data_IF_683538989621
#
_entry.id   IF_683538989621
#
_cell.length_a   1.000
_cell.length_b   1.000
_cell.length_c   1.000
_cell.angle_alpha   90.00
_cell.angle_beta   90.00
_cell.angle_gamma   90.00
#
_symmetry.space_group_name_H-M   'P 1'
#
loop_
_entity.id
_entity.type
_entity.pdbx_description
1 polymer ?
#
# COMPACT_ATOMS: atom_id res chain seq x y z
N UNK A 1 -9.56 17.54 14.94
CA UNK A 1 -9.49 16.31 15.02
C UNK A 1 -8.07 15.61 14.27
N UNK A 2 -7.30 15.05 14.53
CA UNK A 2 -6.04 14.99 13.55
C UNK A 2 -6.85 13.67 12.68
N UNK A 3 -6.09 13.47 11.48
CA UNK A 3 -6.64 12.85 10.19
C UNK A 3 -6.05 11.47 11.13
N UNK A 4 -6.83 10.40 10.18
CA UNK A 4 -6.54 9.03 10.60
C UNK A 4 -6.00 8.24 9.47
N UNK A 5 -4.58 7.43 9.30
CA UNK A 5 -4.24 6.70 8.54
C UNK A 5 -4.64 4.88 8.63
N UNK A 6 -4.77 4.09 8.22
CA UNK A 6 -4.20 2.81 7.79
C UNK A 6 -3.41 2.37 7.32
N UNK A 7 -2.27 1.75 7.41
CA UNK A 7 -1.25 1.18 6.71
C UNK A 7 -1.02 -0.35 6.75
N UNK A 8 -1.49 -1.28 5.71
CA UNK A 8 -1.63 -2.40 5.34
C UNK A 8 -0.24 -2.89 5.14
N UNK A 9 0.51 -3.99 6.40
CA UNK A 9 1.65 -4.64 6.21
C UNK A 9 2.56 -3.62 7.02
N UNK A 10 2.08 -2.83 8.16
CA UNK A 10 2.48 -1.80 8.56
C UNK A 10 3.64 -2.25 9.82
N UNK A 11 3.93 -3.70 10.23
CA UNK A 11 5.32 -3.97 11.36
C UNK A 11 6.13 -3.53 10.70
N UNK A 12 6.86 -3.53 9.47
CA UNK A 12 8.39 -3.29 9.20
C UNK A 12 7.90 -2.84 8.03
N UNK A 13 9.57 -2.52 7.62
CA UNK A 13 9.54 -2.26 6.31
C UNK A 13 9.09 -0.86 5.96
N UNK A 14 8.64 -0.72 4.59
CA UNK A 14 8.21 0.50 4.06
C UNK A 14 7.00 0.72 4.68
N UNK A 15 5.91 0.27 5.11
CA UNK A 15 4.91 0.05 5.65
C UNK A 15 5.17 0.69 7.00
N UNK A 16 6.00 0.71 7.55
CA UNK A 16 6.21 0.88 9.04
C UNK A 16 7.20 1.87 8.78
N UNK A 17 7.83 2.25 8.04
CA UNK A 17 8.66 3.83 7.53
C UNK A 17 7.51 4.83 7.42
N UNK A 18 6.07 4.48 6.16
CA UNK A 18 5.50 5.30 5.96
C UNK A 18 4.31 5.88 6.77
N UNK A 19 3.81 4.63 7.94
CA UNK A 19 3.45 4.85 9.32
C UNK A 19 4.02 6.06 10.24
N UNK A 20 5.29 5.98 10.15
CA UNK A 20 6.53 7.05 11.21
C UNK A 20 6.34 8.37 10.16
N UNK A 21 6.41 8.43 9.18
CA UNK A 21 6.37 9.74 8.38
C UNK A 21 5.13 10.41 8.82
N UNK A 22 3.90 9.92 8.45
CA UNK A 22 2.77 10.13 8.50
C UNK A 22 2.77 10.40 9.98
N UNK A 23 2.79 10.21 10.71
CA UNK A 23 2.82 10.54 12.62
C UNK A 23 3.77 11.59 12.41
N UNK A 24 4.79 11.45 12.77
CA UNK A 24 6.24 12.58 12.79
C UNK A 24 5.66 13.73 11.97
N UNK A 25 5.75 13.93 10.93
CA UNK A 25 5.93 14.92 10.11
C UNK A 25 3.88 15.61 9.52
N UNK A 26 3.51 15.06 9.53
CA UNK A 26 2.19 15.35 9.50
C UNK A 26 1.20 15.52 10.48
N UNK A 27 1.38 15.14 11.76
CA UNK A 27 0.84 14.66 13.03
C UNK A 27 -0.63 13.82 12.19
N UNK A 28 -0.57 12.52 11.96
CA UNK A 28 -1.61 11.79 11.76
C UNK A 28 -1.89 10.70 12.85
N UNK A 29 -2.70 10.66 13.19
CA UNK A 29 -2.92 9.20 13.96
C UNK A 29 -3.02 7.75 13.30
N UNK A 30 -2.09 7.25 13.02
CA UNK A 30 -1.62 5.83 12.23
C UNK A 30 -2.41 4.74 13.09
N UNK A 31 -2.43 4.32 12.16
CA UNK A 31 -3.21 2.54 12.26
C UNK A 31 -2.11 1.59 11.84
N UNK A 32 -1.44 0.43 12.41
CA UNK A 32 -0.50 -0.19 11.85
C UNK A 32 -1.18 -1.71 11.54
N UNK A 33 -1.90 -1.77 10.03
CA UNK A 33 -2.40 -2.86 10.07
C UNK A 33 -1.42 -4.53 10.01
N UNK A 34 -1.44 -5.37 10.80
CA UNK A 34 -0.65 -6.64 10.84
C UNK A 34 -1.33 -7.87 11.26
N UNK A 35 -0.83 -9.03 10.72
CA UNK A 35 -1.76 -10.07 11.15
C UNK A 35 -0.94 -11.06 12.08
N UNK A 36 0.35 -10.56 12.53
CA UNK A 36 0.71 -10.81 13.58
C UNK A 36 0.87 -9.97 14.77
N UNK A 37 0.15 -10.09 16.12
CA UNK A 37 -0.51 -9.35 16.90
C UNK A 37 0.63 -9.07 17.63
N UNK A 38 1.94 -9.94 17.69
CA UNK A 38 3.50 -9.88 18.66
C UNK A 38 4.10 -8.24 18.21
N UNK A 39 4.13 -8.97 16.34
CA UNK A 39 5.29 -7.93 15.37
C UNK A 39 4.38 -6.53 15.17
N UNK A 40 3.12 -6.67 15.34
CA UNK A 40 1.99 -5.12 15.19
C UNK A 40 2.55 -4.45 16.60
N UNK A 41 2.70 -5.11 17.90
CA UNK A 41 2.47 -4.47 18.95
C UNK A 41 3.93 -3.79 18.92
N UNK A 42 4.93 -5.04 18.82
CA UNK A 42 5.86 -4.40 18.80
C UNK A 42 6.05 -3.00 17.76
N UNK A 43 6.38 -2.89 16.55
CA UNK A 43 5.89 -1.98 15.82
C UNK A 43 5.26 -0.65 16.55
N UNK A 44 4.29 -0.36 16.92
CA UNK A 44 3.43 0.53 17.69
C UNK A 44 4.27 0.78 18.31
N UNK A 45 4.93 0.43 19.64
CA UNK A 45 5.31 0.18 20.67
C UNK A 45 6.64 1.10 20.62
N UNK A 46 7.52 0.57 19.30
CA UNK A 46 8.09 1.18 18.62
C UNK A 46 8.13 3.00 18.77
N UNK A 47 7.10 3.18 17.55
CA UNK A 47 6.62 4.55 17.42
C UNK A 47 6.08 5.29 18.15
N UNK A 48 5.41 4.73 19.55
CA UNK A 48 5.10 5.57 20.56
C UNK A 48 6.35 5.73 21.60
N UNK A 49 7.28 5.00 21.47
CA UNK A 49 8.78 5.51 22.38
C UNK A 49 9.04 6.55 21.35
N UNK A 50 9.18 6.84 19.98
CA UNK A 50 9.37 7.89 19.54
C UNK A 50 8.76 9.19 19.53
N UNK A 51 7.43 9.26 20.16
CA UNK A 51 6.63 10.08 20.85
C UNK A 51 5.15 10.22 19.45
N UNK A 52 4.95 8.87 19.03
CA UNK A 52 4.22 9.17 17.91
C UNK A 52 2.47 8.40 17.84
N UNK A 53 1.92 8.89 17.40
CA UNK A 53 0.24 8.98 17.83
C UNK A 53 0.03 7.17 16.79
N UNK A 54 0.30 6.01 16.98
CA UNK A 54 0.66 5.21 16.59
C UNK A 54 -0.52 4.16 17.55
N UNK A 55 -0.98 3.21 16.72
CA UNK A 55 -1.95 1.75 17.45
C UNK A 55 -1.87 0.94 16.53
N UNK A 56 -1.79 -0.21 16.96
CA UNK A 56 -1.91 -1.56 16.45
C UNK A 56 -3.21 -1.93 15.99
N UNK A 57 -3.69 -2.14 14.84
CA UNK A 57 -4.43 -2.63 14.40
C UNK A 57 -4.58 -4.48 13.84
N UNK A 58 -4.92 -5.54 14.65
CA UNK A 58 -5.19 -6.85 13.83
C UNK A 58 -5.69 -6.58 12.86
N UNK A 59 -5.16 -7.07 11.42
CA UNK A 59 -5.27 -6.57 10.32
C UNK A 59 -4.87 -8.36 9.14
N UNK A 60 -5.68 -9.27 9.02
CA UNK A 60 -4.99 -10.22 8.06
C UNK A 60 -5.53 -9.88 6.68
N UNK A 61 -5.52 -9.12 5.32
CA UNK A 61 -6.06 -8.52 4.16
C UNK A 61 -6.35 -10.05 3.50
N UNK A 62 -5.93 -11.09 3.73
CA UNK A 62 -6.68 -12.15 3.16
C UNK A 62 -8.00 -13.11 3.96
N UNK A 63 -8.16 -12.17 5.13
CA UNK A 63 -9.02 -12.86 5.65
C UNK A 63 -10.46 -11.83 6.22
N UNK A 64 -10.95 -12.46 5.58
CA UNK A 64 -12.34 -11.41 5.60
C UNK A 64 -13.25 -10.80 7.35
N UNK A 65 -13.25 -12.08 7.85
CA UNK A 65 -13.44 -11.75 9.74
C UNK A 65 -12.30 -10.71 10.26
N UNK A 66 -10.98 -11.21 9.83
CA UNK A 66 -10.53 -10.15 10.05
C UNK A 66 -10.46 -8.75 9.94
N UNK A 67 -11.01 -8.94 8.50
CA UNK A 67 -10.81 -7.40 7.54
C UNK A 67 -12.27 -6.23 8.39
N UNK A 68 -13.52 -7.35 8.75
CA UNK A 68 -14.61 -6.84 9.02
C UNK A 68 -14.23 -6.24 10.74
N UNK A 69 -13.87 -7.30 11.58
CA UNK A 69 -13.46 -6.65 13.06
C UNK A 69 -12.68 -5.22 12.96
N UNK A 70 -11.19 -5.43 11.96
CA UNK A 70 -10.53 -4.10 11.97
C UNK A 70 -11.69 -2.71 11.19
N UNK A 71 -12.42 -3.13 10.16
CA UNK A 71 -13.54 -2.25 10.39
C UNK A 71 -14.53 -1.70 11.42
N UNK A 72 -14.81 -2.44 12.39
CA UNK A 72 -15.77 -2.89 13.23
C UNK A 72 -15.11 -1.52 14.28
N UNK A 73 -13.61 -1.88 15.09
CA UNK A 73 -13.08 -1.17 16.08
C UNK A 73 -12.64 0.36 14.92
N UNK A 74 -12.23 0.56 13.76
CA UNK A 74 -11.75 1.92 13.21
C UNK A 74 -13.62 2.53 13.31
N UNK A 75 -14.55 2.43 12.89
CA UNK A 75 -16.15 2.93 12.92
C UNK A 75 -16.03 2.92 14.11
N UNK A 76 -15.94 2.35 15.57
CA UNK A 76 -16.37 2.81 17.03
C UNK A 76 -15.13 3.50 17.12
N UNK A 77 -13.97 3.73 16.56
CA UNK A 77 -13.47 4.44 17.63
C UNK A 77 -13.23 5.45 16.92
N UNK A 78 -13.23 5.90 15.56
CA UNK A 78 -12.70 7.11 14.55
C UNK A 78 -14.29 7.62 13.72
N UNK A 79 -15.29 6.93 13.07
CA UNK A 79 -15.98 6.99 12.13
C UNK A 79 -16.00 7.31 10.97
N UNK A 80 -14.80 7.15 10.28
CA UNK A 80 -14.02 7.34 9.22
C UNK A 80 -12.73 6.78 9.29
N UNK A 81 -12.11 7.31 8.17
CA UNK A 81 -10.79 7.11 7.75
C UNK A 81 -10.03 7.92 6.60
N UNK A 82 -9.45 8.64 7.06
CA UNK A 82 -9.09 9.49 5.51
C UNK A 82 -7.91 8.60 5.09
N UNK A 83 -7.32 8.35 5.39
CA UNK A 83 -5.97 7.44 4.45
C UNK A 83 -5.90 5.84 4.52
N UNK A 84 -6.20 5.11 3.16
CA UNK A 84 -6.26 4.02 3.59
C UNK A 84 -4.39 3.88 2.39
N UNK A 85 -3.71 3.00 2.92
CA UNK A 85 -2.29 2.43 2.41
C UNK A 85 -2.01 1.06 2.31
N UNK A 86 -2.88 0.36 0.88
CA UNK A 86 -2.56 -0.85 0.74
C UNK A 86 -0.94 -1.42 0.74
N UNK A 87 -0.08 -1.02 1.45
CA UNK A 87 1.35 -1.73 1.47
C UNK A 87 1.96 -3.00 1.58
N UNK A 88 0.63 -3.77 1.93
CA UNK A 88 1.05 -5.39 1.96
C UNK A 88 1.28 -5.99 0.45
N UNK A 89 2.38 -7.12 0.60
CA UNK A 89 2.61 -7.27 -0.50
C UNK A 89 3.45 -8.12 -0.23
N UNK A 90 4.05 -9.44 -1.12
CA UNK A 90 4.75 -10.33 -1.46
C UNK A 90 5.43 -10.47 -2.76
N UNK A 91 6.53 -10.59 -2.97
CA UNK A 91 7.31 -11.36 -4.11
C UNK A 91 7.68 -12.51 -3.86
N UNK A 92 7.41 -13.69 -4.62
CA UNK A 92 7.94 -15.15 -4.15
C UNK A 92 9.31 -15.61 -4.32
N UNK A 93 10.15 -16.28 -4.17
CA UNK A 93 11.49 -16.64 -4.64
C UNK A 93 11.15 -17.13 -6.10
N UNK A 94 10.58 -18.40 -6.40
CA UNK A 94 9.81 -18.94 -7.54
C UNK A 94 9.82 -18.31 -8.76
N UNK A 95 9.33 -16.83 -8.41
CA UNK A 95 8.85 -16.13 -9.25
C UNK A 95 10.18 -15.11 -10.40
N UNK A 96 11.32 -15.68 -10.18
CA UNK A 96 12.85 -15.70 -10.61
C UNK A 96 12.94 -16.34 -11.75
N UNK A 97 12.44 -17.56 -12.04
CA UNK A 97 12.63 -18.50 -12.92
C UNK A 97 11.96 -17.80 -14.05
N UNK A 98 12.25 -18.63 -15.19
CA UNK A 98 11.76 -18.19 -16.63
C UNK A 98 10.20 -17.62 -16.04
N UNK A 99 9.53 -17.28 -17.44
CA UNK A 99 8.04 -17.08 -17.02
C UNK A 99 6.97 -18.19 -17.46
N UNK A 100 7.76 -19.29 -18.66
CA UNK A 100 6.81 -20.50 -18.79
C UNK A 100 6.57 -21.30 -17.64
N UNK A 101 8.10 -21.53 -16.48
CA UNK A 101 8.57 -22.02 -15.94
C UNK A 101 7.81 -21.80 -14.55
N UNK A 102 7.28 -20.55 -14.53
CA UNK A 102 6.83 -20.12 -12.89
C UNK A 102 5.59 -21.05 -12.80
N UNK A 103 5.43 -21.73 -11.54
CA UNK A 103 4.58 -22.19 -11.18
C UNK A 103 2.64 -21.81 -11.31
N UNK A 104 1.96 -22.17 -11.29
CA UNK A 104 0.64 -20.94 -11.41
C UNK A 104 0.08 -20.95 -10.06
N UNK A 105 0.05 -21.76 -9.42
CA UNK A 105 0.51 -21.88 -7.47
C UNK A 105 0.71 -20.46 -7.17
N UNK A 106 2.26 -19.88 -7.37
CA UNK A 106 2.89 -18.55 -7.07
C UNK A 106 2.08 -17.61 -7.58
N UNK A 107 1.33 -17.95 -9.14
CA UNK A 107 0.42 -16.69 -9.70
C UNK A 107 -0.37 -16.22 -8.87
N UNK A 108 -1.44 -17.48 -8.27
CA UNK A 108 -2.24 -17.59 -7.50
C UNK A 108 -1.94 -16.83 -5.76
N UNK A 109 -1.33 -17.21 -5.29
CA UNK A 109 -0.35 -16.96 -4.38
C UNK A 109 -0.16 -14.82 -4.01
N UNK A 110 0.43 -15.14 -5.28
CA UNK A 110 1.07 -13.61 -5.31
C UNK A 110 -0.37 -12.64 -5.32
N UNK A 111 -1.21 -13.02 -6.21
CA UNK A 111 -2.05 -12.53 -6.51
C UNK A 111 -3.63 -12.26 -5.65
N UNK A 112 -3.46 -13.29 -4.32
CA UNK A 112 -4.20 -13.46 -3.22
C UNK A 112 -3.76 -12.27 -2.49
N UNK A 113 -2.64 -12.10 -2.29
CA UNK A 113 -2.01 -11.08 -1.33
C UNK A 113 -2.10 -9.73 -2.20
N UNK A 114 -1.13 -9.34 -3.01
CA UNK A 114 -0.91 -8.37 -3.94
C UNK A 114 -1.89 -7.57 -4.52
N UNK A 115 -3.53 -8.45 -4.92
CA UNK A 115 -4.84 -8.24 -6.31
C UNK A 115 -5.90 -8.06 -5.00
N UNK A 116 -6.32 -9.17 -4.52
CA UNK A 116 -7.41 -9.89 -3.95
C UNK A 116 -7.74 -8.96 -2.40
N UNK A 117 -6.42 -9.07 -1.59
CA UNK A 117 -6.32 -9.07 -0.42
C UNK A 117 -6.49 -7.36 -0.38
N UNK A 118 -5.84 -6.40 -0.85
CA UNK A 118 -5.80 -5.17 -1.46
C UNK A 118 -7.24 -5.00 -1.73
N UNK A 119 -8.17 -5.04 -3.06
CA UNK A 119 -9.50 -5.19 -3.16
C UNK A 119 -10.18 -5.16 -1.96
N UNK A 120 -10.43 -6.19 -1.19
CA UNK A 120 -11.13 -6.44 -0.03
C UNK A 120 -10.88 -6.04 0.83
N UNK A 121 -9.51 -5.28 1.44
CA UNK A 121 -9.69 -4.52 2.71
C UNK A 121 -9.76 -2.81 1.84
N UNK A 122 -9.58 -2.83 0.67
CA UNK A 122 -10.66 -1.38 -0.06
C UNK A 122 -11.54 -0.66 -0.26
N UNK A 123 -12.75 -2.42 -0.44
CA UNK A 123 -13.81 -1.99 -0.28
C UNK A 123 -14.43 -2.64 1.03
N UNK A 124 -14.26 -2.94 2.36
CA UNK A 124 -14.28 -2.91 3.35
C UNK A 124 -14.34 -1.59 4.25
N UNK A 125 -13.05 -0.94 3.95
CA UNK A 125 -13.02 0.24 4.50
C UNK A 125 -13.72 1.92 3.72
N UNK A 126 -14.55 1.23 2.24
CA UNK A 126 -14.85 2.59 1.80
C UNK A 126 -15.68 3.28 2.37
N UNK A 127 -16.91 2.57 2.91
CA UNK A 127 -17.75 3.00 3.67
C UNK A 127 -17.35 4.38 4.55
N UNK A 128 -16.46 4.07 5.49
CA UNK A 128 -14.74 5.02 6.45
C UNK A 128 -14.53 5.82 5.54
N UNK A 129 -13.91 5.87 4.03
CA UNK A 129 -13.11 6.63 3.74
C UNK A 129 -13.77 7.51 2.75
N UNK A 130 -15.31 7.48 2.73
CA UNK A 130 -16.66 8.19 2.24
C UNK A 130 -16.99 9.14 3.42
N UNK A 131 -16.73 9.15 4.23
CA UNK A 131 -16.82 9.82 5.52
C UNK A 131 -16.14 10.85 6.12
N UNK A 132 -14.10 10.86 4.94
CA UNK A 132 -13.83 11.80 5.28
C UNK A 132 -14.07 12.71 4.45
N UNK A 133 -13.48 13.88 4.56
CA UNK A 133 -13.30 15.09 3.71
C UNK A 133 -12.71 14.77 2.55
N UNK A 134 -12.01 14.42 2.50
CA UNK A 134 -10.60 14.71 1.36
C UNK A 134 -9.64 13.29 1.70
N UNK A 135 -10.62 11.98 1.47
CA UNK A 135 -9.87 10.38 1.58
C UNK A 135 -8.58 10.51 0.28
N UNK A 136 -7.62 9.77 0.84
CA UNK A 136 -6.75 9.39 0.01
C UNK A 136 -6.86 7.39 0.23
N UNK A 137 -6.33 7.06 -1.04
CA UNK A 137 -6.33 5.72 -1.35
C UNK A 137 -5.04 5.68 -1.77
N UNK A 138 -4.03 5.20 -1.33
CA UNK A 138 -3.20 4.80 -2.00
C UNK A 138 -2.58 3.43 -2.07
N UNK A 139 -2.50 2.70 -3.09
CA UNK A 139 -2.27 1.24 -3.29
C UNK A 139 -0.53 1.21 -3.77
N UNK A 140 0.55 0.70 -3.09
CA UNK A 140 1.96 0.83 -3.42
C UNK A 140 2.00 -0.29 -4.31
N UNK A 141 2.50 0.17 -5.25
CA UNK A 141 2.81 -0.56 -6.75
C UNK A 141 4.14 -0.92 -7.12
N UNK A 142 4.91 -1.04 -8.27
CA UNK A 142 5.99 -1.18 -8.58
C UNK A 142 6.00 -0.82 -10.32
N UNK A 143 7.26 -0.15 -10.37
CA UNK A 143 7.22 0.07 -11.68
C UNK A 143 6.90 -1.03 -12.85
N UNK A 144 7.93 -2.29 -12.03
CA UNK A 144 7.47 -3.76 -13.07
C UNK A 144 5.80 -4.13 -13.42
N UNK A 145 5.08 -3.16 -12.90
CA UNK A 145 3.56 -3.24 -13.01
C UNK A 145 2.98 -2.46 -14.52
N UNK A 146 4.27 -1.84 -14.86
CA UNK A 146 4.42 -1.20 -16.00
C UNK A 146 4.08 -1.71 -17.56
N UNK A 147 3.10 -1.62 -17.95
CA UNK A 147 2.95 -2.84 -19.41
C UNK A 147 4.13 -1.62 -20.38
N UNK A 148 4.24 -0.60 -20.32
CA UNK A 148 5.11 0.51 -20.95
C UNK A 148 6.19 -0.18 -20.84
N UNK A 149 7.01 -0.03 -19.70
CA UNK A 149 8.45 -0.35 -19.22
C UNK A 149 8.65 -2.08 -19.32
N UNK A 150 8.08 -2.74 -19.59
CA UNK A 150 8.36 -4.33 -20.32
C UNK A 150 8.16 -4.20 -21.65
N UNK A 151 7.38 -3.65 -22.43
CA UNK A 151 7.09 -3.88 -23.85
C UNK A 151 8.52 -3.23 -24.86
N UNK A 152 9.00 -1.96 -23.81
CA UNK A 152 10.32 -1.10 -24.36
C UNK A 152 11.51 -1.58 -24.28
N UNK A 153 11.75 -3.16 -23.45
CA UNK A 153 12.60 -3.31 -22.61
C UNK A 153 13.50 -2.80 -21.27
N UNK A 154 12.94 -2.13 -20.86
CA UNK A 154 13.80 -1.28 -19.39
C UNK A 154 13.91 -2.17 -18.69
N UNK A 155 13.51 -3.12 -18.72
CA UNK A 155 13.81 -4.49 -17.61
C UNK A 155 14.35 -5.58 -18.08
N UNK A 156 14.91 -5.83 -19.41
CA UNK A 156 15.65 -6.84 -20.18
C UNK A 156 14.87 -7.70 -19.84
N UNK A 157 16.08 -9.02 -19.41
CA UNK A 157 15.74 -10.60 -18.99
C UNK A 157 14.71 -10.26 -17.39
N UNK A 158 14.65 -9.19 -16.58
CA UNK A 158 14.06 -9.40 -15.29
C UNK A 158 12.28 -9.42 -15.56
N UNK A 159 11.77 -10.49 -15.56
CA UNK A 159 10.60 -10.60 -16.11
C UNK A 159 9.53 -11.44 -14.77
N UNK A 160 9.63 -11.28 -13.61
CA UNK A 160 8.95 -11.58 -12.85
C UNK A 160 7.34 -11.82 -12.71
N UNK A 161 6.69 -12.49 -13.26
CA UNK A 161 5.88 -12.81 -14.26
C UNK A 161 5.00 -12.45 -13.40
N UNK A 162 4.66 -12.94 -12.43
CA UNK A 162 3.53 -13.24 -10.71
C UNK A 162 3.48 -11.64 -10.37
N UNK A 163 5.12 -11.30 -9.90
CA UNK A 163 4.77 -9.54 -9.45
C UNK A 163 4.10 -8.84 -10.27
N UNK A 164 5.01 -8.89 -11.19
CA UNK A 164 4.35 -8.11 -13.17
C UNK A 164 3.16 -8.19 -12.99
N UNK A 165 2.19 -8.78 -13.40
CA UNK A 165 1.08 -9.36 -13.41
C UNK A 165 0.02 -8.75 -12.34
N UNK A 166 0.70 -9.12 -11.05
CA UNK A 166 -0.19 -8.13 -10.18
C UNK A 166 0.02 -7.06 -9.80
N UNK A 167 0.56 -6.59 -9.99
CA UNK A 167 1.28 -4.73 -9.83
C UNK A 167 0.26 -3.82 -10.94
N UNK A 168 0.37 -4.67 -12.41
CA UNK A 168 -0.39 -4.08 -13.70
C UNK A 168 -1.91 -4.22 -13.23
N UNK A 169 -2.57 -5.55 -12.58
CA UNK A 169 -3.87 -5.59 -11.87
C UNK A 169 -4.27 -4.50 -10.98
N UNK A 170 -2.85 -3.83 -9.81
CA UNK A 170 -3.43 -3.27 -8.69
C UNK A 170 -3.45 -1.53 -9.36
N UNK A 171 -2.66 -1.83 -10.47
CA UNK A 171 -2.36 -0.35 -11.32
C UNK A 171 -3.82 -0.20 -11.94
N UNK A 172 -4.31 -1.33 -12.34
CA UNK A 172 -5.67 -0.91 -13.06
C UNK A 172 -6.82 -0.52 -12.16
N UNK A 173 -6.61 -1.43 -11.04
CA UNK A 173 -7.90 -0.92 -9.98
C UNK A 173 -7.44 0.35 -9.37
N UNK A 174 -6.60 0.60 -8.92
CA UNK A 174 -6.68 1.88 -8.71
C UNK A 174 -6.55 3.44 -9.71
N UNK A 175 -6.98 2.45 -11.17
CA UNK A 175 -7.52 4.33 -12.34
C UNK A 175 -9.34 3.61 -12.14
N UNK A 176 -9.81 2.39 -11.68
CA UNK A 176 -10.94 2.14 -11.48
C UNK A 176 -11.55 2.96 -10.13
N UNK A 177 -11.14 2.75 -8.85
CA UNK A 177 -11.12 3.46 -7.52
C UNK A 177 -11.01 5.07 -7.66
N UNK A 178 -10.15 5.97 -9.16
CA UNK A 178 -9.84 7.40 -9.16
C UNK A 178 -11.00 7.65 -9.91
N UNK A 179 -11.44 6.68 -10.84
CA UNK A 179 -12.73 7.14 -11.63
C UNK A 179 -13.78 7.59 -11.06
N UNK A 180 -14.33 6.23 -9.51
CA UNK A 180 -15.33 6.65 -9.26
C UNK A 180 -15.18 7.90 -8.11
N UNK A 181 -14.18 8.11 -7.98
CA UNK A 181 -14.08 9.87 -7.12
C UNK A 181 -13.87 10.81 -7.71
N UNK A 182 -13.87 10.54 -9.05
CA UNK A 182 -13.42 11.84 -9.98
C UNK A 182 -14.12 13.35 -9.80
N UNK A 183 -15.56 12.81 -9.32
CA UNK A 183 -16.01 14.24 -9.04
C UNK A 183 -16.01 14.57 -7.20
N UNK A 184 -15.44 14.50 -6.58
CA UNK A 184 -14.83 14.24 -5.62
C UNK A 184 -13.72 14.55 -5.04
N UNK A 185 -13.46 15.32 -3.86
CA UNK A 185 -11.90 15.85 -3.34
C UNK A 185 -11.18 14.72 -3.08
N UNK A 186 -11.47 13.37 -2.93
CA UNK A 186 -11.32 12.00 -2.93
C UNK A 186 -10.34 11.38 -3.98
N UNK A 187 -8.67 11.27 -3.43
CA UNK A 187 -7.66 10.63 -4.65
C UNK A 187 -7.29 9.16 -4.57
N UNK A 188 -7.45 8.85 -5.20
CA UNK A 188 -6.73 7.35 -5.47
C UNK A 188 -5.54 7.24 -6.51
N UNK A 189 -4.31 6.67 -5.83
CA UNK A 189 -2.78 6.54 -6.92
C UNK A 189 -2.06 5.58 -6.58
N UNK A 190 -1.18 4.87 -7.54
CA UNK A 190 -0.66 4.35 -7.41
C UNK A 190 0.96 4.94 -6.63
N UNK A 191 1.86 4.05 -6.01
CA UNK A 191 3.36 4.60 -5.35
C UNK A 191 4.07 3.53 -6.07
N UNK A 192 5.01 3.82 -6.84
CA UNK A 192 6.16 3.10 -6.59
C UNK A 192 7.20 3.59 -5.34
N UNK A 193 7.92 2.67 -4.57
CA UNK A 193 8.64 2.63 -3.62
C UNK A 193 10.02 2.67 -4.35
N UNK A 194 10.86 2.26 -5.59
CA UNK A 194 11.87 2.02 -5.64
C UNK A 194 12.31 0.78 -5.37
N UNK A 195 13.86 0.78 -5.76
CA UNK A 195 14.56 -0.81 -5.51
C UNK A 195 14.45 -0.42 -3.53
N UNK A 196 14.17 -1.15 -2.39
CA UNK A 196 13.49 -0.32 -1.37
C UNK A 196 15.02 -1.86 -0.75
N UNK A 197 15.69 -1.38 0.19
CA UNK A 197 16.20 -2.33 1.29
C UNK A 197 15.32 -2.91 2.08
N UNK A 198 14.90 -4.15 2.15
CA UNK A 198 14.76 -4.58 3.78
C UNK A 198 14.08 -5.87 3.64
N UNK A 199 14.10 -6.28 4.29
CA UNK A 199 14.15 -7.77 4.78
C UNK A 199 13.66 -8.81 3.88
N UNK A 200 12.50 -8.32 3.37
CA UNK A 200 11.78 -8.94 1.62
C UNK A 200 12.71 -8.60 0.80
N UNK A 201 13.61 -7.67 0.35
CA UNK A 201 14.50 -7.72 -0.80
C UNK A 201 15.95 -7.15 -0.29
N UNK A 202 16.59 -8.27 0.16
CA UNK A 202 18.20 -8.22 0.41
C UNK A 202 19.03 -7.44 -0.56
N UNK A 203 18.11 -6.80 -1.53
CA UNK A 203 19.26 -6.13 -2.81
C UNK A 203 18.64 -5.15 -3.22
N UNK A 204 17.93 -4.85 -2.26
CA UNK A 204 17.80 -3.19 -2.40
C UNK A 204 18.50 -2.48 -2.46
N UNK A 205 18.31 -0.91 -2.92
CA UNK A 205 19.34 -0.39 -3.19
C UNK A 205 19.74 1.39 -2.58
N UNK A 206 17.70 1.49 -2.22
CA UNK A 206 17.39 2.63 -1.20
C UNK A 206 16.82 2.01 0.00
N UNK A 207 16.65 3.13 1.06
CA UNK A 207 16.57 3.25 2.53
C UNK A 207 15.18 3.17 2.37
N UNK A 208 14.59 2.53 3.53
CA UNK A 208 13.15 2.33 4.18
C UNK A 208 12.46 3.66 4.04
N UNK A 209 13.52 4.49 4.21
CA UNK A 209 13.18 5.90 4.54
C UNK A 209 12.56 6.57 3.27
N UNK A 210 13.38 7.11 2.49
CA UNK A 210 13.65 6.96 0.83
C UNK A 210 12.27 6.49 0.04
N UNK A 211 12.11 4.65 0.17
CA UNK A 211 10.82 3.78 -0.28
C UNK A 211 9.28 4.83 -0.01
N UNK A 212 9.71 4.98 1.15
CA UNK A 212 8.29 5.33 1.96
C UNK A 212 7.97 7.18 1.49
N UNK A 213 8.63 7.93 1.08
CA UNK A 213 8.47 9.11 0.52
C UNK A 213 7.31 9.57 -0.40
N UNK A 214 7.33 8.67 -1.47
CA UNK A 214 6.43 8.51 -2.63
C UNK A 214 4.61 8.20 -1.71
N UNK A 215 4.59 7.19 -1.06
CA UNK A 215 3.61 6.89 -0.61
C UNK A 215 3.01 8.20 0.67
N UNK A 216 3.89 8.49 1.39
CA UNK A 216 3.86 9.30 2.29
C UNK A 216 3.01 11.13 1.28
N UNK A 217 3.88 11.08 0.26
CA UNK A 217 3.35 12.35 -0.41
C UNK A 217 1.75 11.99 -1.37
N UNK A 218 1.84 10.55 -1.66
CA UNK A 218 0.34 10.86 -2.06
C UNK A 218 -0.66 10.74 -0.72
N UNK A 219 -0.31 10.02 0.32
CA UNK A 219 -1.48 9.87 1.51
C UNK A 219 -1.85 12.06 1.88
N UNK A 220 -0.87 12.50 1.47
CA UNK A 220 -0.78 13.77 2.20
C UNK A 220 -1.29 14.76 0.89
N UNK A 221 -1.75 14.52 -0.26
CA UNK A 221 -2.05 15.23 -1.34
C UNK A 221 -3.24 16.27 -0.48
N UNK A 222 -3.15 17.46 -1.82
CA UNK A 222 -3.97 18.17 -1.49
C UNK A 222 -5.38 18.12 -2.28
N UNK A 223 -6.51 18.67 -2.37
CA UNK A 223 -7.82 18.75 -3.11
C UNK A 223 -7.07 18.36 -5.05
N UNK A 224 -6.87 19.28 -5.19
CA UNK A 224 -6.10 19.65 -6.43
C UNK A 224 -4.71 18.62 -6.73
N UNK A 225 -4.39 18.00 -6.26
CA UNK A 225 -3.59 16.39 -6.36
C UNK A 225 -4.05 15.23 -7.56
N UNK A 226 -2.64 14.50 -8.01
CA UNK A 226 -3.49 13.72 -9.02
C UNK A 226 -4.44 12.80 -9.05
N UNK A 227 -5.16 12.41 -9.27
CA UNK A 227 -5.93 11.22 -9.19
C UNK A 227 -5.75 9.95 -10.55
N UNK A 228 -5.98 9.04 -9.97
CA UNK A 228 -5.62 8.16 -11.35
C UNK A 228 -4.01 8.01 -11.61
N UNK A 229 -2.67 8.39 -10.83
CA UNK A 229 -1.71 8.29 -11.22
C UNK A 229 -0.59 7.33 -10.97
N UNK A 230 0.37 6.55 -11.60
CA UNK A 230 1.12 6.28 -10.99
C UNK A 230 1.93 6.97 -10.68
N UNK A 231 2.86 6.91 -9.70
CA UNK A 231 4.15 7.98 -9.35
C UNK A 231 5.16 7.56 -8.67
N UNK A 232 6.27 7.88 -8.59
CA UNK A 232 7.33 8.02 -8.16
C UNK A 232 8.25 9.50 -7.62
N UNK A 233 7.91 10.01 -6.33
CA UNK A 233 9.03 11.06 -5.99
C UNK A 233 8.48 12.05 -6.90
N UNK A 234 7.03 12.08 -7.44
CA UNK A 234 6.16 13.63 -7.97
C UNK A 234 6.31 13.34 -9.47
N UNK A 235 7.08 11.72 -9.86
CA UNK A 235 6.87 11.76 -11.33
C UNK A 235 5.97 10.81 -11.64
N UNK A 236 5.58 11.05 -12.88
CA UNK A 236 4.30 10.08 -13.61
C UNK A 236 5.45 8.89 -14.12
N UNK A 237 4.83 7.71 -13.89
CA UNK A 237 5.68 6.40 -14.46
C UNK A 237 4.49 6.39 -15.90
N UNK A 238 4.86 5.65 -16.65
CA UNK A 238 3.81 4.74 -17.61
C UNK A 238 2.80 3.86 -16.94
N UNK A 239 2.11 3.77 -17.14
CA UNK A 239 1.32 2.55 -17.34
C UNK A 239 1.70 1.17 -17.93
#
# INVERSE_FOLDING_TARGET
MSKVALITGANKGIGLETARQLARDHGFTVLLGARDPKHGTDAMNQLRNEGLDAHFLHLDPTNSASIEAAVLLVSADYGHLDVLVNNAGVLLEADSAPPPQVPVSVLRDTFEVNVFAAHAVTQAFWPLLEQSSAARLVNVSSWVGSLSLHSDGTFGDYKPIALSSSKAALNMMTVHYAWQWRDSPHRANAAHPDKVLTSGNPHGEISVEEGAKTSVELATLGADGPNGAFLHLGQRLPW
#
